data_IF_520919281373
#
_entry.id   IF_520919281373
#
_cell.length_a   1.000
_cell.length_b   1.000
_cell.length_c   1.000
_cell.angle_alpha   90.00
_cell.angle_beta   90.00
_cell.angle_gamma   90.00
#
_symmetry.space_group_name_H-M   'P 1'
#
loop_
_entity.id
_entity.type
_entity.pdbx_description
1 polymer ?
#
# COMPACT_ATOMS: atom_id res chain seq x y z
N UNK A 1 -7.83 -6.34 11.48
CA UNK A 1 -7.29 -6.22 10.42
C UNK A 1 -6.55 -7.04 9.98
N UNK A 2 -6.02 -7.66 8.79
CA UNK A 2 -4.92 -8.86 8.01
C UNK A 2 -3.64 -7.83 8.91
N UNK A 3 -3.48 -9.09 9.23
CA UNK A 3 -1.64 -8.39 9.94
C UNK A 3 -0.21 -7.76 8.29
N UNK A 4 -1.14 -8.39 7.11
CA UNK A 4 0.33 -7.67 6.22
C UNK A 4 0.21 -6.39 6.17
N UNK A 5 -1.20 -5.54 6.49
CA UNK A 5 -1.49 -4.16 6.34
C UNK A 5 -0.03 -3.76 7.01
N UNK A 6 0.35 -3.90 8.24
CA UNK A 6 1.24 -2.80 8.61
C UNK A 6 2.77 -3.13 7.76
N UNK A 7 3.08 -4.15 7.06
CA UNK A 7 4.62 -3.99 6.47
C UNK A 7 3.88 -3.39 4.79
N UNK A 8 2.39 -3.42 4.51
CA UNK A 8 2.21 -2.90 3.46
C UNK A 8 1.87 -1.43 3.48
N UNK A 9 1.42 -0.90 4.57
CA UNK A 9 2.17 0.57 4.84
C UNK A 9 3.66 0.82 5.01
N UNK A 10 4.24 0.01 5.18
CA UNK A 10 5.74 0.51 5.24
C UNK A 10 6.50 0.16 4.15
N UNK A 11 5.80 -0.65 3.47
CA UNK A 11 7.05 -1.11 2.14
C UNK A 11 6.19 0.53 1.05
N UNK A 12 5.13 1.36 1.43
CA UNK A 12 4.60 2.12 0.45
C UNK A 12 5.07 3.38 0.60
N UNK A 13 5.16 3.48 2.09
CA UNK A 13 5.76 4.60 2.66
C UNK A 13 7.45 4.80 1.96
N UNK A 14 7.99 3.12 2.10
CA UNK A 14 9.28 3.18 1.70
C UNK A 14 9.33 3.61 0.00
N UNK A 15 8.71 3.22 -0.73
CA UNK A 15 8.50 4.16 -1.99
C UNK A 15 8.50 5.08 -2.37
N UNK A 16 7.61 5.91 -1.73
CA UNK A 16 7.59 7.48 -1.98
C UNK A 16 9.38 8.19 -1.10
N UNK A 17 10.09 7.69 -0.57
CA UNK A 17 11.18 7.61 0.62
C UNK A 17 12.12 7.62 -0.74
N UNK A 18 12.28 6.18 -1.35
CA UNK A 18 13.06 5.79 -2.30
C UNK A 18 12.85 6.53 -3.74
N UNK A 19 11.65 7.46 -4.17
CA UNK A 19 11.41 8.25 -5.41
C UNK A 19 10.37 9.05 -4.93
N UNK A 20 11.04 10.62 -4.74
CA UNK A 20 10.28 11.97 -4.28
C UNK A 20 9.41 11.76 -5.09
N UNK A 21 9.38 11.49 -6.97
CA UNK A 21 10.07 12.27 -8.01
C UNK A 21 8.42 11.70 -8.44
N UNK A 22 7.91 10.48 -7.95
CA UNK A 22 6.59 9.75 -8.31
C UNK A 22 5.76 10.51 -8.70
N UNK A 23 4.96 10.10 -10.06
CA UNK A 23 4.00 11.45 -10.54
C UNK A 23 3.01 10.69 -10.92
N UNK A 24 2.70 9.92 -10.74
CA UNK A 24 1.69 8.65 -11.47
C UNK A 24 1.65 7.13 -10.86
N UNK A 25 0.48 7.19 -10.04
CA UNK A 25 -0.11 5.73 -10.22
C UNK A 25 -1.19 4.65 -10.47
N UNK A 26 -0.60 3.45 -10.79
CA UNK A 26 -1.69 2.66 -11.11
C UNK A 26 -1.59 1.06 -10.45
N UNK A 27 -3.05 0.54 -10.65
CA UNK A 27 -3.19 -0.75 -10.35
C UNK A 27 -2.86 -2.26 -11.31
N UNK A 28 -2.06 -2.98 -10.75
CA UNK A 28 -1.82 -4.12 -11.69
C UNK A 28 -2.33 -5.00 -11.52
N UNK A 29 -2.71 -5.90 -12.70
CA UNK A 29 -3.64 -6.96 -12.50
C UNK A 29 -3.77 -8.49 -11.72
N UNK A 30 -2.89 -7.97 -10.84
CA UNK A 30 -2.37 -9.66 -10.03
C UNK A 30 -3.28 -9.72 -8.44
N UNK A 31 -4.42 -10.64 -8.80
CA UNK A 31 -5.29 -10.78 -7.60
C UNK A 31 -4.67 -11.73 -6.60
N UNK A 32 -3.73 -12.30 -6.50
CA UNK A 32 -3.09 -13.14 -5.51
C UNK A 32 -1.76 -13.05 -5.75
N UNK A 33 -0.88 -13.03 -4.29
CA UNK A 33 0.63 -12.60 -4.16
C UNK A 33 0.96 -14.03 -4.74
N UNK A 34 2.20 -13.93 -5.48
CA UNK A 34 2.89 -15.15 -6.36
C UNK A 34 4.38 -14.93 -6.22
N UNK A 35 5.09 -13.92 -5.40
CA UNK A 35 6.27 -14.15 -4.45
C UNK A 35 6.36 -13.53 -3.19
N UNK A 36 7.41 -13.92 -2.40
CA UNK A 36 7.63 -13.00 -0.85
C UNK A 36 8.36 -11.73 -1.51
N UNK A 37 7.38 -10.88 -2.49
CA UNK A 37 7.82 -9.27 -2.95
C UNK A 37 6.90 -8.61 -2.38
N UNK A 38 7.74 -6.99 -2.50
CA UNK A 38 6.72 -5.96 -2.15
C UNK A 38 5.51 -6.12 -3.44
N UNK A 39 4.55 -5.96 -2.94
CA UNK A 39 3.66 -6.05 -4.33
C UNK A 39 3.42 -4.47 -5.01
N UNK A 40 4.36 -3.19 -4.42
CA UNK A 40 4.46 -1.73 -4.74
C UNK A 40 5.95 -1.62 -6.14
N UNK A 41 6.02 -1.43 -7.09
CA UNK A 41 6.23 -1.81 -8.07
C UNK A 41 6.92 -0.36 -8.58
N UNK A 42 7.75 0.34 -8.40
CA UNK A 42 8.20 1.46 -9.05
C UNK A 42 9.31 1.31 -10.22
N UNK A 43 8.85 1.86 -11.13
CA UNK A 43 9.72 2.16 -12.31
C UNK A 43 9.05 3.67 -13.15
N UNK A 44 10.44 4.31 -13.41
CA UNK A 44 10.57 5.72 -14.49
C UNK A 44 9.38 6.68 -13.45
N UNK A 45 9.34 6.89 -11.90
CA UNK A 45 8.97 7.66 -11.62
C UNK A 45 7.31 7.26 -11.35
N UNK A 46 7.10 5.88 -11.69
CA UNK A 46 5.57 5.36 -11.95
C UNK A 46 5.51 4.91 -10.84
N UNK A 47 4.53 4.34 -10.03
CA UNK A 47 3.98 3.72 -8.97
C UNK A 47 3.15 2.68 -9.42
N UNK A 48 3.09 1.35 -9.67
CA UNK A 48 2.70 -0.10 -9.62
C UNK A 48 2.06 -0.57 -9.04
N UNK A 49 1.09 -1.03 -8.43
CA UNK A 49 0.59 -1.47 -6.81
C UNK A 49 -0.66 -2.75 -7.52
N UNK A 50 -0.09 -4.15 -6.72
CA UNK A 50 -0.76 -5.40 -7.28
C UNK A 50 -1.85 -5.15 -6.64
N UNK A 51 -3.04 -5.83 -7.32
CA UNK A 51 -4.43 -5.38 -6.73
C UNK A 51 -4.97 -6.25 -5.23
N UNK A 52 -4.36 -7.22 -5.08
CA UNK A 52 -4.44 -7.69 -3.87
C UNK A 52 -3.96 -6.98 -2.78
N UNK A 53 -2.92 -6.56 -2.99
CA UNK A 53 -2.14 -5.31 -2.00
C UNK A 53 -3.42 -4.06 -1.50
N UNK A 54 -3.74 -3.87 -2.28
CA UNK A 54 -5.18 -2.55 -2.10
C UNK A 54 -6.17 -3.07 -1.63
N UNK A 55 -6.45 -4.44 -1.54
CA UNK A 55 -7.96 -4.92 -1.22
C UNK A 55 -7.42 -4.50 0.51
N UNK A 56 -6.36 -5.20 0.80
CA UNK A 56 -5.63 -5.38 2.09
C UNK A 56 -5.70 -4.06 2.76
N UNK A 57 -4.59 -3.32 2.03
CA UNK A 57 -4.07 -2.02 2.64
C UNK A 57 -5.13 -0.95 2.93
N UNK A 58 -6.68 -0.59 1.91
CA UNK A 58 -7.41 0.04 2.46
C UNK A 58 -7.94 -0.31 3.99
N UNK A 59 -8.54 -1.84 3.43
CA UNK A 59 -8.99 -2.21 4.95
C UNK A 59 -8.59 -1.67 6.62
N UNK A 60 -6.98 -1.95 6.30
CA UNK A 60 -6.34 -2.04 7.22
C UNK A 60 -6.12 -0.05 7.59
N UNK A 61 -6.16 0.88 6.90
CA UNK A 61 -5.98 2.05 7.14
C UNK A 61 -7.15 2.33 7.48
N UNK A 62 -8.25 2.29 6.90
CA UNK A 62 -9.76 2.85 7.02
C UNK A 62 -10.06 2.34 8.61
N UNK A 63 -9.92 1.24 9.38
CA UNK A 63 -9.89 0.63 10.59
C UNK A 63 -9.02 1.27 11.42
N UNK A 64 -7.82 1.39 11.45
CA UNK A 64 -6.88 2.91 11.71
C UNK A 64 -7.62 4.42 11.45
N UNK A 65 -8.12 4.52 10.67
CA UNK A 65 -8.54 6.04 10.78
C UNK A 65 -9.58 6.08 11.16
N UNK A 66 -10.79 5.61 11.52
CA UNK A 66 -11.84 4.99 12.22
C UNK A 66 -11.42 5.39 13.72
N UNK A 67 -10.33 4.56 14.32
CA UNK A 67 -9.79 4.06 15.30
C UNK A 67 -9.10 5.32 15.73
N UNK A 68 -8.50 6.40 15.14
CA UNK A 68 -7.93 7.30 15.51
C UNK A 68 -8.80 8.35 15.17
N UNK A 69 -9.82 8.40 14.55
CA UNK A 69 -11.23 9.52 14.87
C UNK A 69 -12.54 9.46 15.81
N UNK A 70 -12.56 8.07 16.76
CA UNK A 70 -13.12 8.05 17.65
C UNK A 70 -12.56 7.95 18.59
N UNK A 71 -10.98 8.52 18.34
CA UNK A 71 -10.52 8.87 19.64
C UNK A 71 -9.97 10.35 19.96
N UNK A 72 -10.43 10.78 19.05
CA UNK A 72 -10.96 12.66 19.12
C UNK A 72 -12.07 13.00 19.77
N UNK A 73 -11.40 13.10 20.84
CA UNK A 73 -12.99 13.72 21.89
C UNK A 73 -13.99 14.67 21.11
#
# INVERSE_FOLDING_TARGET
ADVRGTRLLADLDSAFKRDPNIDEYDTLPELEPKHNRSPFILQDHKLGIECWAVKILVKYVAQRLNGWRSHIP
#
